data_IF_639357152134
#
_entry.id   IF_639357152134
#
_cell.length_a   1.000
_cell.length_b   1.000
_cell.length_c   1.000
_cell.angle_alpha   90.00
_cell.angle_beta   90.00
_cell.angle_gamma   90.00
#
_symmetry.space_group_name_H-M   'P 1'
#
loop_
_entity.id
_entity.type
_entity.pdbx_description
1 polymer ?
#
# COMPACT_ATOMS: atom_id res chain seq x y z
N UNK A 1 -13.33 16.04 -2.85
CA UNK A 1 -12.57 14.36 -3.55
C UNK A 1 -11.15 14.22 -2.43
N UNK A 2 -11.17 12.97 -2.66
CA UNK A 2 -9.54 12.90 -1.99
C UNK A 2 -8.80 11.74 -2.86
N UNK A 3 -7.44 12.13 -2.73
CA UNK A 3 -6.42 11.61 -3.72
C UNK A 3 -5.29 10.82 -2.81
N UNK A 4 -5.74 9.09 -3.05
CA UNK A 4 -4.89 7.84 -2.11
C UNK A 4 -3.50 8.57 -3.45
N UNK A 5 -2.23 8.75 -3.06
CA UNK A 5 -1.38 9.08 -3.61
C UNK A 5 -0.09 8.24 -3.03
N UNK A 6 0.88 7.46 -3.96
CA UNK A 6 1.99 6.73 -3.50
C UNK A 6 1.68 5.17 -3.18
N UNK A 7 2.52 4.76 -3.23
CA UNK A 7 3.12 3.19 -3.43
C UNK A 7 4.36 3.30 -3.00
N UNK A 8 5.07 2.48 -2.19
CA UNK A 8 6.19 2.02 -1.96
C UNK A 8 6.04 0.32 -2.30
N UNK A 9 5.99 -0.27 -2.88
CA UNK A 9 6.99 -1.73 -3.03
C UNK A 9 8.50 -1.91 -2.36
N UNK A 10 8.49 -2.05 -0.89
CA UNK A 10 9.45 -2.06 -0.72
C UNK A 10 9.52 -3.66 0.78
N UNK A 11 10.37 -4.29 -0.04
CA UNK A 11 10.75 -5.57 1.12
C UNK A 11 11.82 -4.95 1.66
N UNK A 12 11.79 -4.53 3.40
CA UNK A 12 13.18 -4.33 3.80
C UNK A 12 13.89 -5.46 3.99
N UNK A 13 15.01 -5.35 3.42
CA UNK A 13 16.14 -6.41 3.55
C UNK A 13 16.30 -6.95 4.46
N UNK A 14 16.72 -8.24 4.44
CA UNK A 14 17.56 -8.79 5.70
C UNK A 14 18.77 -9.08 5.87
N UNK A 15 18.94 -7.18 5.57
CA UNK A 15 20.62 -6.69 6.20
C UNK A 15 20.37 -6.00 7.20
N UNK A 16 19.27 -5.89 7.72
CA UNK A 16 18.73 -5.44 9.08
C UNK A 16 19.61 -7.00 10.46
N UNK A 17 19.85 -7.59 9.86
CA UNK A 17 20.45 -8.11 10.93
C UNK A 17 21.90 -8.06 11.17
N UNK A 18 22.73 -8.75 12.23
CA UNK A 18 23.90 -7.68 12.86
C UNK A 18 25.02 -8.45 11.50
N UNK A 19 25.98 -7.44 11.58
CA UNK A 19 27.38 -7.92 10.62
C UNK A 19 28.05 -9.02 10.84
N UNK A 20 28.11 -10.36 11.62
CA UNK A 20 28.48 -11.42 11.83
C UNK A 20 28.28 -12.07 10.78
N UNK A 21 27.01 -12.78 10.38
CA UNK A 21 26.18 -13.82 9.28
C UNK A 21 26.94 -13.43 7.73
N UNK A 22 27.65 -12.51 7.98
CA UNK A 22 28.33 -12.07 6.63
C UNK A 22 29.23 -13.53 6.02
N UNK A 23 28.70 -14.41 5.94
CA UNK A 23 29.23 -15.85 5.57
C UNK A 23 28.31 -16.57 4.53
N UNK A 24 28.16 -16.10 2.89
CA UNK A 24 27.52 -17.35 2.15
C UNK A 24 25.88 -16.40 2.00
N UNK A 25 26.27 -15.89 0.57
CA UNK A 25 24.85 -15.44 -0.28
C UNK A 25 24.54 -14.18 -0.40
N UNK A 26 25.30 -12.89 -0.85
CA UNK A 26 24.48 -11.71 -1.04
C UNK A 26 23.32 -11.81 -2.21
N UNK A 27 22.15 -11.94 -1.69
CA UNK A 27 20.99 -11.86 -2.76
C UNK A 27 20.75 -9.97 -3.23
N UNK A 28 21.19 -9.92 -3.99
CA UNK A 28 20.71 -8.40 -4.29
C UNK A 28 19.23 -7.94 -5.10
N UNK A 29 18.66 -8.06 -4.39
CA UNK A 29 17.06 -7.34 -4.56
C UNK A 29 16.98 -5.91 -5.62
N UNK A 30 16.20 -5.98 -6.50
CA UNK A 30 15.88 -4.68 -7.54
C UNK A 30 14.65 -4.57 -6.69
N UNK A 31 14.64 -3.12 -6.06
CA UNK A 31 13.44 -2.34 -5.69
C UNK A 31 12.59 -1.88 -6.87
N UNK A 32 11.25 -2.32 -6.98
CA UNK A 32 10.21 -1.56 -8.17
C UNK A 32 9.79 -0.45 -7.76
N UNK A 33 9.91 0.64 -7.65
CA UNK A 33 9.15 1.63 -7.82
C UNK A 33 7.59 1.98 -9.21
N UNK A 34 6.69 2.23 -8.16
CA UNK A 34 5.64 2.51 -9.01
C UNK A 34 4.79 3.43 -8.29
N UNK A 35 4.39 4.35 -8.84
CA UNK A 35 2.94 5.05 -8.28
C UNK A 35 1.48 4.79 -9.15
N UNK A 36 0.99 4.09 -7.99
CA UNK A 36 -0.95 4.29 -8.04
C UNK A 36 -1.50 5.66 -7.56
N UNK A 37 -2.36 5.27 -8.26
CA UNK A 37 -3.62 6.90 -7.81
C UNK A 37 -5.03 6.76 -7.93
N UNK A 38 -5.45 6.60 -6.68
CA UNK A 38 -6.65 6.65 -6.87
C UNK A 38 -7.41 8.01 -6.15
N UNK A 39 -8.82 8.09 -6.71
CA UNK A 39 -9.85 9.02 -5.63
C UNK A 39 -10.58 8.60 -5.47
N UNK A 40 -11.47 9.10 -4.43
CA UNK A 40 -12.06 8.84 -4.00
C UNK A 40 -13.34 10.06 -3.47
N UNK A 41 -14.94 9.89 -3.14
CA UNK A 41 -15.37 11.00 -2.88
C UNK A 41 -14.76 11.20 -1.46
N UNK A 42 -14.91 12.76 -0.94
CA UNK A 42 -15.28 12.99 0.67
C UNK A 42 -16.42 12.45 0.58
N UNK A 43 -16.81 12.01 2.43
CA UNK A 43 -17.61 12.07 3.18
C UNK A 43 -18.14 10.15 2.58
N UNK A 44 -17.16 9.54 1.94
CA UNK A 44 -17.37 7.86 1.87
C UNK A 44 -17.36 7.48 2.40
N UNK A 45 -18.16 6.40 3.03
CA UNK A 45 -18.92 5.43 3.84
C UNK A 45 -17.95 4.25 3.80
N UNK A 46 -17.65 3.50 5.36
CA UNK A 46 -17.40 2.56 5.35
C UNK A 46 -17.51 1.64 4.41
N UNK A 47 -16.81 0.69 3.69
CA UNK A 47 -16.96 -0.11 2.49
C UNK A 47 -17.10 0.24 1.35
N UNK A 48 -17.18 1.40 1.13
CA UNK A 48 -16.83 2.27 -0.22
C UNK A 48 -15.68 1.56 -0.94
N UNK A 49 -16.25 1.58 -2.50
CA UNK A 49 -15.10 0.60 -3.12
C UNK A 49 -13.83 1.88 -3.63
N UNK A 50 -12.58 1.72 -3.61
CA UNK A 50 -11.67 2.86 -4.22
C UNK A 50 -10.54 2.14 -5.67
N UNK A 51 -10.24 0.88 -5.06
CA UNK A 51 -9.32 0.32 -6.27
C UNK A 51 -9.29 -0.98 -6.23
N UNK A 52 -9.06 -1.29 -7.50
CA UNK A 52 -7.93 -3.12 -7.70
C UNK A 52 -6.85 -3.21 -7.39
N UNK A 53 -6.15 -2.75 -6.27
CA UNK A 53 -4.95 -2.52 -6.01
C UNK A 53 -4.13 -3.62 -6.13
N UNK A 54 -4.30 -5.16 -6.22
CA UNK A 54 -3.83 -6.43 -6.39
C UNK A 54 -3.62 -6.37 -7.87
N UNK A 55 -4.17 -6.08 -8.66
CA UNK A 55 -4.69 -6.46 -9.75
C UNK A 55 -3.78 -5.05 -10.54
N UNK A 56 -3.36 -4.27 -10.38
CA UNK A 56 -2.91 -2.77 -10.81
C UNK A 56 -1.01 -3.29 -10.05
N UNK A 57 -0.82 -3.83 -9.11
CA UNK A 57 0.25 -4.19 -8.72
C UNK A 57 1.04 -5.70 -9.86
N UNK A 58 -0.01 -5.83 -10.72
CA UNK A 58 0.55 -7.25 -11.37
C UNK A 58 0.50 -8.49 -10.36
N UNK A 59 -0.40 -8.72 -9.23
CA UNK A 59 -0.25 -9.65 -8.23
C UNK A 59 -1.52 -10.61 -8.25
N UNK A 60 -1.94 -11.64 -7.71
CA UNK A 60 -3.10 -12.70 -7.81
C UNK A 60 -3.38 -12.16 -6.35
N UNK A 61 -4.23 -12.47 -6.19
CA UNK A 61 -5.13 -12.41 -4.81
C UNK A 61 -4.36 -13.76 -4.03
N UNK A 62 -4.34 -14.39 -4.48
CA UNK A 62 -3.70 -16.03 -3.71
C UNK A 62 -2.31 -15.56 -3.03
N UNK A 63 -1.36 -14.77 -4.11
CA UNK A 63 -0.46 -14.13 -3.78
C UNK A 63 -0.03 -13.43 -2.11
N UNK A 64 -1.25 -12.84 -1.95
CA UNK A 64 -1.30 -11.51 -0.82
C UNK A 64 -0.81 -12.11 0.24
N UNK A 65 -1.35 -13.17 0.97
CA UNK A 65 -1.04 -14.02 2.40
C UNK A 65 0.52 -14.49 2.14
N UNK A 66 0.97 -15.27 1.13
CA UNK A 66 2.44 -16.01 0.77
C UNK A 66 3.89 -14.83 0.79
N UNK A 67 3.00 -13.91 0.40
CA UNK A 67 3.97 -12.78 0.30
C UNK A 67 3.76 -11.56 1.00
N UNK A 68 3.27 -12.06 2.20
CA UNK A 68 2.96 -11.21 3.42
C UNK A 68 2.57 -9.24 2.97
N UNK A 69 1.39 -9.85 2.41
CA UNK A 69 1.17 -8.44 2.08
C UNK A 69 0.62 -7.64 3.12
N UNK A 70 1.13 -6.16 3.24
CA UNK A 70 0.61 -5.15 4.31
C UNK A 70 0.67 -4.05 2.95
N UNK A 71 -0.62 -3.37 4.22
CA UNK A 71 -0.20 -1.59 3.82
C UNK A 71 -0.47 -0.99 5.15
N UNK A 72 0.18 -0.01 5.23
CA UNK A 72 0.70 0.46 5.80
C UNK A 72 -0.16 2.30 5.63
N UNK A 73 -0.78 3.09 6.40
CA UNK A 73 -0.87 4.71 5.98
C UNK A 73 0.02 5.04 6.88
N UNK A 74 0.51 6.39 6.32
CA UNK A 74 0.83 7.93 7.05
C UNK A 74 -0.01 8.36 8.09
N UNK A 75 -1.48 8.42 8.02
CA UNK A 75 -2.45 8.64 9.20
C UNK A 75 -2.29 8.30 10.48
N UNK A 76 -2.71 8.82 11.12
CA UNK A 76 -3.00 8.29 12.86
C UNK A 76 -4.24 7.23 12.42
N UNK A 77 -5.14 7.08 11.66
CA UNK A 77 -6.15 6.49 11.65
C UNK A 77 -6.04 5.57 10.22
N UNK A 78 -6.60 4.31 10.13
CA UNK A 78 -6.42 3.76 8.89
C UNK A 78 -7.78 3.37 8.04
N UNK A 79 -7.81 4.92 7.50
CA UNK A 79 -8.98 5.38 6.43
C UNK A 79 -8.90 4.25 5.26
N UNK A 80 -8.15 3.41 4.79
CA UNK A 80 -8.34 2.71 3.60
C UNK A 80 -7.83 0.87 4.39
N UNK A 81 -8.45 -0.14 3.86
CA UNK A 81 -8.11 -1.37 3.77
C UNK A 81 -8.19 -1.98 2.45
N UNK A 82 -7.25 -3.07 2.54
CA UNK A 82 -7.25 -4.28 1.27
C UNK A 82 -8.07 -5.30 1.78
N UNK A 83 -9.29 -6.23 1.24
CA UNK A 83 -9.44 -7.21 1.63
C UNK A 83 -8.79 -7.74 0.94
N UNK A 84 -8.40 -8.85 1.50
CA UNK A 84 -7.42 -10.35 1.20
C UNK A 84 -8.08 -11.11 0.49
N UNK A 85 -9.32 -11.28 0.56
CA UNK A 85 -10.36 -12.38 -0.02
C UNK A 85 -10.27 -12.32 -1.78
N UNK A 86 -10.26 -10.84 -2.15
CA UNK A 86 -10.66 -10.19 -3.21
C UNK A 86 -9.67 -9.38 -4.29
N UNK A 87 -9.02 -8.85 -3.43
CA UNK A 87 -7.37 -7.75 -3.65
C UNK A 87 -8.22 -6.58 -4.03
N UNK A 88 -9.33 -6.28 -3.38
CA UNK A 88 -9.71 -4.63 -3.42
C UNK A 88 -9.46 -3.95 -2.26
N UNK A 89 -8.97 -2.32 -2.61
CA UNK A 89 -8.70 -1.42 -1.82
C UNK A 89 -10.37 -0.83 -1.55
N UNK A 90 -10.29 -0.38 -0.22
CA UNK A 90 -11.58 -0.02 -0.10
C UNK A 90 -11.75 0.81 1.45
N UNK A 91 -12.97 1.60 1.98
CA UNK A 91 -12.42 2.91 2.40
C UNK A 91 -13.22 1.84 3.85
N UNK A 92 -12.29 2.45 4.47
CA UNK A 92 -12.26 1.73 6.35
C UNK A 92 -13.04 2.85 7.40
N UNK A 93 -12.31 3.77 7.36
CA UNK A 93 -13.21 5.07 8.00
C UNK A 93 -13.85 6.00 7.46
N UNK A 94 -14.67 6.58 7.70
CA UNK A 94 -14.94 7.61 7.14
C UNK A 94 -14.52 9.38 6.58
N UNK A 95 -14.44 9.23 5.56
CA UNK A 95 -13.36 10.55 4.98
C UNK A 95 -13.93 11.54 4.83
N UNK A 96 -13.46 12.55 5.97
CA UNK A 96 -13.63 13.96 6.04
C UNK A 96 -12.69 14.70 5.34
N UNK A 97 -12.91 15.76 4.78
CA UNK A 97 -11.86 16.61 4.26
C UNK A 97 -11.45 17.25 5.33
N UNK A 98 -12.33 18.11 5.80
CA UNK A 98 -11.89 19.51 7.21
C UNK A 98 -10.75 18.47 7.92
N UNK A 99 -11.17 17.47 8.57
CA UNK A 99 -9.99 16.04 9.42
C UNK A 99 -8.73 16.24 8.90
N UNK A 100 -8.90 15.55 7.54
CA UNK A 100 -7.89 14.91 6.79
C UNK A 100 -6.54 16.11 6.32
N UNK A 101 -7.40 17.37 5.51
CA UNK A 101 -6.23 18.11 4.64
C UNK A 101 -7.04 19.52 5.36
N UNK A 102 -8.24 19.57 6.33
CA UNK A 102 -8.25 21.09 6.84
C UNK A 102 -8.79 22.18 5.11
N UNK A 103 -8.09 23.13 5.03
CA UNK A 103 -8.38 24.08 4.02
C UNK A 103 -7.44 23.65 2.84
N UNK A 104 -6.37 22.79 2.60
CA UNK A 104 -5.97 22.71 1.49
C UNK A 104 -6.44 22.00 0.21
N UNK A 105 -6.08 22.85 -1.03
CA UNK A 105 -6.53 22.98 -2.05
C UNK A 105 -6.42 20.98 -2.72
N UNK A 106 -4.93 20.75 -2.43
CA UNK A 106 -5.08 19.30 -2.70
C UNK A 106 -5.10 18.72 -1.35
N UNK A 107 -5.97 17.45 -1.56
CA UNK A 107 -6.06 16.66 -0.52
C UNK A 107 -5.51 15.46 -0.74
N UNK A 108 -4.39 14.61 -0.30
CA UNK A 108 -3.78 13.72 -0.93
C UNK A 108 -3.40 12.76 0.51
N UNK A 109 -3.34 11.58 0.41
CA UNK A 109 -3.15 10.81 1.51
C UNK A 109 -2.44 9.76 0.71
N UNK A 110 -1.32 9.07 1.80
CA UNK A 110 0.07 8.76 1.21
C UNK A 110 -0.45 7.12 1.88
N UNK A 111 -0.19 5.98 1.08
CA UNK A 111 -0.44 5.05 1.38
C UNK A 111 0.59 4.10 1.08
N UNK A 112 1.39 3.18 2.02
CA UNK A 112 2.70 2.21 1.51
C UNK A 112 1.88 1.01 1.50
N UNK A 113 3.02 0.24 0.55
CA UNK A 113 2.40 -1.20 0.63
C UNK A 113 3.79 -2.30 0.55
N UNK A 114 3.62 -3.13 1.81
CA UNK A 114 5.00 -4.20 1.53
C UNK A 114 4.49 -5.43 1.13
N UNK A 115 5.41 -6.25 0.29
CA UNK A 115 5.16 -7.37 -0.54
C UNK A 115 6.48 -7.81 -0.15
N UNK A 116 6.88 -9.03 0.56
CA UNK A 116 8.17 -9.68 1.37
C UNK A 116 8.91 -10.60 -0.18
N UNK A 117 7.63 -10.85 -0.86
CA UNK A 117 8.61 -11.26 -2.04
C UNK A 117 8.65 -10.41 -3.38
N UNK A 118 9.26 -9.80 -4.29
CA UNK A 118 9.66 -9.21 -5.66
C UNK A 118 8.39 -9.31 -6.15
N UNK A 119 7.62 -7.95 -6.70
CA UNK A 119 6.31 -8.30 -7.57
C UNK A 119 7.29 -8.69 -8.63
N UNK A 120 6.56 -9.21 -9.88
CA UNK A 120 7.16 -9.61 -11.03
C UNK A 120 6.44 -8.53 -11.99
N UNK A 121 7.82 -7.81 -12.53
CA UNK A 121 7.82 -6.53 -13.50
C UNK A 121 7.30 -7.14 -14.58
N UNK A 122 6.31 -6.00 -14.65
CA UNK A 122 5.14 -5.59 -15.49
C UNK A 122 6.62 -5.60 -17.02
#
# INVERSE_FOLDING_TARGET
MCTCQNYLAGVVPVSAMPTWLKGLLHTTWKMGSGQLHYSVLEESQHGSFVGRIVQDLGLEVSELVPRMFRMLSKEEEDYFEVNLQNGILFVNSRIDREELCAKNADCVLHLEVIVEKPLKNL
#
